data_IF_099618105237
#
_entry.id   IF_099618105237
#
_cell.length_a   1.000
_cell.length_b   1.000
_cell.length_c   1.000
_cell.angle_alpha   90.00
_cell.angle_beta   90.00
_cell.angle_gamma   90.00
#
_symmetry.space_group_name_H-M   'P 1'
#
loop_
_entity.id
_entity.type
_entity.pdbx_description
1 polymer ?
#
# COMPACT_ATOMS: atom_id res chain seq x y z
N UNK A 1 -8.10 12.76 66.56
CA UNK A 1 -8.42 12.50 64.47
C UNK A 1 -7.16 12.80 63.76
N UNK A 2 -6.19 12.60 64.23
CA UNK A 2 -5.27 12.17 62.73
C UNK A 2 -5.43 10.19 62.71
N UNK A 3 -5.55 9.21 63.40
CA UNK A 3 -5.37 7.63 63.22
C UNK A 3 -6.86 7.43 62.02
N UNK A 4 -7.84 8.42 62.32
CA UNK A 4 -9.18 7.88 61.02
C UNK A 4 -8.85 8.37 60.04
N UNK A 5 -8.18 9.18 59.67
CA UNK A 5 -7.36 9.92 58.34
C UNK A 5 -6.92 8.87 57.92
N UNK A 6 -6.21 8.56 58.28
CA UNK A 6 -4.83 7.29 58.17
C UNK A 6 -5.39 6.13 57.50
N UNK A 7 -6.21 6.08 57.87
CA UNK A 7 -7.09 4.83 57.41
C UNK A 7 -8.10 4.56 56.40
N UNK A 8 -8.52 5.84 56.20
CA UNK A 8 -9.47 6.34 54.95
C UNK A 8 -8.08 6.38 53.64
N UNK A 9 -7.00 6.88 53.99
CA UNK A 9 -5.93 7.48 52.91
C UNK A 9 -5.83 5.65 52.30
N UNK A 10 -5.42 4.72 53.20
CA UNK A 10 -4.91 3.03 53.08
C UNK A 10 -6.20 2.54 52.35
N UNK A 11 -7.52 2.93 52.36
CA UNK A 11 -8.16 2.19 52.11
C UNK A 11 -8.94 2.85 50.32
N UNK A 12 -8.33 4.12 50.41
CA UNK A 12 -8.59 4.57 48.81
C UNK A 12 -7.30 4.45 47.75
N UNK A 13 -6.09 4.06 48.62
CA UNK A 13 -4.95 3.24 47.71
C UNK A 13 -5.10 1.93 46.99
N UNK A 14 -5.83 1.31 47.90
CA UNK A 14 -6.11 0.03 47.41
C UNK A 14 -6.81 -0.28 46.50
N UNK A 15 -8.08 0.49 46.33
CA UNK A 15 -8.82 0.05 45.30
C UNK A 15 -8.18 0.38 43.50
N UNK A 16 -6.81 1.10 43.86
CA UNK A 16 -6.56 1.92 41.80
C UNK A 16 -6.20 1.01 41.89
N UNK A 17 -5.86 -0.54 42.10
CA UNK A 17 -5.36 -1.45 41.11
C UNK A 17 -6.73 -2.27 40.34
N UNK A 18 -7.18 -1.70 39.16
CA UNK A 18 -7.64 -2.31 38.32
C UNK A 18 -7.10 -2.72 36.99
N UNK A 19 -7.69 -3.88 37.05
CA UNK A 19 -7.61 -4.49 35.92
C UNK A 19 -6.63 -3.69 34.81
N UNK A 20 -5.15 -4.24 34.77
CA UNK A 20 -4.73 -3.93 33.24
C UNK A 20 -4.92 -5.44 32.25
N UNK A 21 -6.13 -5.39 31.71
CA UNK A 21 -6.59 -6.03 30.78
C UNK A 21 -5.20 -5.92 29.76
N UNK A 22 -4.61 -6.81 29.60
CA UNK A 22 -3.59 -6.52 28.32
C UNK A 22 -4.09 -5.82 27.15
N UNK A 23 -4.44 -5.06 26.90
CA UNK A 23 -4.51 -4.24 25.74
C UNK A 23 -4.46 -5.83 24.28
N UNK A 24 -5.20 -6.40 24.24
CA UNK A 24 -5.37 -6.74 22.53
C UNK A 24 -5.85 -5.34 21.79
N UNK A 25 -4.63 -4.28 21.79
CA UNK A 25 -4.56 -3.53 20.77
C UNK A 25 -5.65 -4.01 19.68
N UNK A 26 -6.92 -3.54 19.74
CA UNK A 26 -8.12 -3.60 18.61
C UNK A 26 -7.27 -3.35 17.31
N UNK A 27 -6.98 -4.73 16.58
CA UNK A 27 -6.46 -4.63 15.55
C UNK A 27 -6.96 -3.62 14.15
N UNK A 28 -6.41 -2.62 13.86
CA UNK A 28 -6.74 -1.94 12.94
C UNK A 28 -7.64 -2.68 11.96
N UNK A 29 -8.54 -2.33 11.92
CA UNK A 29 -9.83 -2.87 10.67
C UNK A 29 -9.92 -1.34 10.21
N UNK A 30 -9.19 -0.97 8.98
CA UNK A 30 -9.61 0.19 8.16
C UNK A 30 -8.72 -0.28 6.60
N UNK A 31 -9.34 -0.81 5.56
CA UNK A 31 -8.82 -0.60 3.95
C UNK A 31 -9.50 -2.08 3.73
N UNK A 32 -9.40 -1.19 1.88
CA UNK A 32 -9.61 -2.34 0.88
C UNK A 32 -9.98 -3.83 1.64
N UNK A 33 -10.84 -4.03 1.03
CA UNK A 33 -11.64 -5.79 0.58
C UNK A 33 -10.62 -6.92 0.62
N UNK A 34 -10.66 -7.63 1.14
CA UNK A 34 -9.68 -8.84 1.10
C UNK A 34 -10.37 -9.77 -0.78
N UNK A 35 -11.81 -8.93 -0.93
CA UNK A 35 -12.18 -9.49 -2.29
C UNK A 35 -12.34 -8.54 -2.96
N UNK A 36 -11.27 -7.72 -3.02
CA UNK A 36 -10.51 -6.59 -4.08
C UNK A 36 -9.54 -7.43 -4.68
N UNK A 37 -9.60 -7.57 -6.11
CA UNK A 37 -9.41 -7.77 -7.33
C UNK A 37 -7.64 -7.65 -6.86
N UNK A 38 -6.94 -8.89 -6.83
CA UNK A 38 -5.32 -8.51 -6.84
C UNK A 38 -4.73 -8.37 -8.48
N UNK A 39 -3.27 -7.87 -7.85
CA UNK A 39 -2.35 -7.65 -9.22
C UNK A 39 -2.04 -9.18 -10.24
N UNK A 40 -2.03 -9.85 -9.27
CA UNK A 40 -1.89 -11.21 -9.96
C UNK A 40 -2.93 -11.34 -11.18
N UNK A 41 -4.10 -11.31 -10.01
CA UNK A 41 -5.59 -11.57 -11.18
C UNK A 41 -5.47 -11.14 -11.89
N UNK A 42 -4.84 -9.64 -12.04
CA UNK A 42 -5.32 -8.72 -13.52
C UNK A 42 -4.28 -9.37 -14.31
N UNK A 43 -3.37 -10.16 -14.13
CA UNK A 43 -1.72 -10.34 -14.75
C UNK A 43 -2.15 -11.75 -15.54
N UNK A 44 -2.90 -12.66 -15.12
CA UNK A 44 -3.70 -13.54 -15.71
C UNK A 44 -5.12 -13.29 -16.56
N UNK A 45 -5.74 -12.65 -15.81
CA UNK A 45 -6.59 -12.12 -17.13
C UNK A 45 -5.66 -11.41 -18.53
N UNK A 46 -4.73 -10.64 -18.36
CA UNK A 46 -4.39 -10.16 -19.33
C UNK A 46 -4.26 -11.00 -20.21
N UNK A 47 -3.33 -12.46 -20.08
CA UNK A 47 -3.48 -13.51 -20.99
C UNK A 47 -4.32 -13.82 -22.02
N UNK A 48 -5.74 -13.80 -21.26
CA UNK A 48 -7.03 -13.37 -21.83
C UNK A 48 -7.53 -12.41 -22.96
N UNK A 49 -7.31 -11.66 -21.84
CA UNK A 49 -8.27 -10.25 -22.88
C UNK A 49 -6.92 -9.21 -23.63
N UNK A 50 -6.06 -9.50 -23.18
CA UNK A 50 -4.87 -8.29 -23.35
C UNK A 50 -4.65 -6.83 -22.64
N UNK A 51 -5.43 -6.83 -21.58
CA UNK A 51 -5.50 -5.47 -20.86
C UNK A 51 -5.74 -5.98 -19.74
N UNK A 52 -4.77 -4.83 -19.21
CA UNK A 52 -4.23 -4.52 -17.81
C UNK A 52 -5.21 -3.53 -17.30
N UNK A 53 -6.04 -3.61 -16.00
CA UNK A 53 -6.66 -2.62 -15.24
C UNK A 53 -5.99 -1.53 -15.10
N UNK A 54 -6.56 -0.11 -15.23
CA UNK A 54 -6.15 1.24 -14.55
C UNK A 54 -6.61 1.79 -13.77
N UNK A 55 -7.58 1.01 -13.00
CA UNK A 55 -8.34 1.65 -11.70
C UNK A 55 -7.70 0.25 -10.80
N UNK A 56 -7.88 0.89 -9.62
CA UNK A 56 -7.00 -0.12 -8.34
C UNK A 56 -7.24 0.92 -7.00
N UNK A 57 -7.52 -0.73 -6.07
CA UNK A 57 -7.75 0.30 -4.74
C UNK A 57 -6.29 -0.75 -4.30
N UNK A 58 -5.87 0.19 -4.15
CA UNK A 58 -3.97 -0.24 -3.43
C UNK A 58 -3.38 0.58 -2.35
N UNK A 59 -2.45 0.25 -1.28
CA UNK A 59 -2.34 1.34 -0.05
C UNK A 59 -1.17 1.92 -0.67
N UNK A 60 -0.70 2.80 0.01
CA UNK A 60 0.61 3.60 -0.38
C UNK A 60 1.73 2.81 0.32
N UNK A 61 3.03 3.12 -0.36
CA UNK A 61 4.26 2.09 0.07
C UNK A 61 5.48 3.52 0.36
N UNK A 62 5.22 4.82 -0.28
CA UNK A 62 6.19 5.34 -0.44
C UNK A 62 6.80 6.26 -1.67
N UNK A 63 7.46 7.09 -1.82
CA UNK A 63 8.50 7.60 -2.67
C UNK A 63 9.24 6.69 -2.99
N UNK A 64 9.92 6.14 -4.79
CA UNK A 64 10.97 6.16 -4.85
C UNK A 64 11.17 6.21 -6.57
N UNK A 65 12.42 7.58 -6.24
CA UNK A 65 12.97 7.94 -6.84
C UNK A 65 11.84 8.87 -7.88
N UNK A 66 11.15 8.99 -9.29
CA UNK A 66 10.07 9.61 -9.81
C UNK A 66 8.92 8.97 -9.76
N UNK A 67 8.26 8.10 -8.77
CA UNK A 67 7.68 6.82 -8.66
C UNK A 67 6.72 7.36 -7.32
N UNK A 68 5.32 7.43 -6.82
CA UNK A 68 5.07 6.15 -6.29
C UNK A 68 4.85 4.99 -6.33
N UNK A 69 5.02 4.39 -5.20
CA UNK A 69 4.74 2.75 -5.18
C UNK A 69 3.90 2.47 -4.14
N UNK A 70 2.80 1.86 -4.43
CA UNK A 70 1.47 0.91 -4.24
C UNK A 70 1.73 -0.22 -4.62
N UNK A 71 0.79 -0.57 -3.54
CA UNK A 71 1.00 -2.66 -3.25
C UNK A 71 -0.18 -2.87 -2.92
N UNK A 72 -0.65 -4.32 -3.23
CA UNK A 72 -2.08 -5.13 -3.20
C UNK A 72 -2.13 -5.56 -1.87
N UNK A 73 -3.16 -6.39 -0.96
CA UNK A 73 -3.16 -6.98 -0.13
C UNK A 73 -1.85 -8.08 0.39
N UNK A 74 -1.49 -8.80 -1.03
CA UNK A 74 -0.35 -9.64 -1.14
C UNK A 74 1.20 -9.08 -1.24
N UNK A 75 0.95 -7.77 -1.18
CA UNK A 75 2.01 -7.04 -1.42
C UNK A 75 2.95 -6.58 -2.56
N UNK A 76 2.33 -7.23 -3.33
CA UNK A 76 2.46 -7.27 -4.87
C UNK A 76 2.35 -5.71 -5.46
N UNK A 77 3.57 -5.52 -6.03
CA UNK A 77 3.52 -3.52 -6.21
C UNK A 77 2.94 -2.98 -7.81
N UNK A 78 2.49 -2.00 -7.62
CA UNK A 78 2.76 -1.00 -8.90
C UNK A 78 3.06 0.29 -8.98
N UNK A 79 4.46 0.75 -9.93
CA UNK A 79 4.72 2.04 -9.89
C UNK A 79 4.55 3.00 -10.61
N UNK A 80 3.57 4.26 -10.32
CA UNK A 80 2.87 4.94 -10.84
C UNK A 80 4.01 6.78 -11.05
N UNK A 81 4.20 6.54 -12.20
CA UNK A 81 5.40 7.94 -12.42
C UNK A 81 4.17 9.38 -12.00
N UNK A 82 4.68 9.95 -11.14
CA UNK A 82 3.88 11.25 -10.70
C UNK A 82 4.40 12.55 -11.23
N UNK A 83 6.01 12.51 -11.78
CA UNK A 83 6.87 13.38 -11.85
C UNK A 83 7.51 13.34 -13.19
N UNK A 84 7.39 14.15 -13.88
CA UNK A 84 8.74 14.55 -15.31
C UNK A 84 9.85 14.45 -14.83
N UNK A 85 10.64 14.91 -13.68
CA UNK A 85 12.09 14.46 -13.18
C UNK A 85 11.70 14.84 -11.48
N UNK A 86 13.39 14.96 -11.37
CA UNK A 86 13.34 15.41 -9.62
C UNK A 86 13.19 16.74 -9.04
N UNK A 87 12.81 18.30 -10.77
CA UNK A 87 12.64 19.63 -10.03
C UNK A 87 11.16 19.76 -10.41
N UNK A 88 10.37 18.91 -10.57
CA UNK A 88 8.90 18.91 -11.00
C UNK A 88 8.24 19.01 -9.70
N UNK A 89 8.07 20.44 -8.90
CA UNK A 89 7.54 20.59 -7.78
C UNK A 89 5.73 20.14 -8.15
N UNK A 90 5.28 20.50 -9.03
CA UNK A 90 3.81 20.60 -9.36
C UNK A 90 3.59 19.12 -8.84
N UNK A 91 4.58 17.96 -9.50
CA UNK A 91 4.33 16.64 -8.74
C UNK A 91 4.78 16.32 -7.44
N UNK A 92 5.32 17.04 -6.68
CA UNK A 92 5.74 16.62 -5.58
C UNK A 92 4.48 17.47 -4.74
N UNK A 93 3.63 18.64 -5.34
CA UNK A 93 2.86 19.32 -4.51
C UNK A 93 1.64 18.22 -4.41
N UNK A 94 1.54 17.48 -6.14
CA UNK A 94 0.19 16.61 -6.04
C UNK A 94 0.31 15.52 -5.31
N UNK A 95 1.27 14.52 -4.98
CA UNK A 95 1.14 13.64 -4.19
C UNK A 95 1.63 13.59 -2.88
N UNK A 96 1.50 14.93 -2.40
CA UNK A 96 2.37 15.41 -0.72
C UNK A 96 1.13 14.71 -0.01
N UNK A 97 -0.32 14.80 -0.17
CA UNK A 97 -1.49 14.00 1.07
C UNK A 97 -1.02 12.43 0.47
N UNK A 98 -0.06 11.82 0.21
CA UNK A 98 -0.22 10.28 0.42
C UNK A 98 0.60 9.89 1.38
N UNK A 99 -0.12 9.33 2.66
CA UNK A 99 0.30 8.60 3.64
C UNK A 99 0.86 7.05 3.78
N UNK A 100 1.55 7.07 3.91
CA UNK A 100 2.50 5.67 3.97
C UNK A 100 1.18 4.55 4.75
N UNK A 101 0.88 3.44 4.22
CA UNK A 101 -0.20 2.49 4.56
C UNK A 101 -1.39 3.00 4.39
N UNK A 102 -1.93 4.19 4.21
CA UNK A 102 -3.05 4.38 3.95
C UNK A 102 -3.64 3.76 2.66
N UNK A 103 -4.55 3.18 2.63
CA UNK A 103 -5.54 2.83 1.24
C UNK A 103 -6.13 3.93 -0.21
N UNK A 104 -6.28 3.85 -1.05
CA UNK A 104 -6.22 4.59 -1.83
C UNK A 104 -6.84 4.65 -2.49
N UNK A 105 -7.87 4.79 -3.47
CA UNK A 105 -8.36 4.51 -4.81
C UNK A 105 -7.64 5.18 -5.81
N UNK A 106 -6.97 4.37 -7.12
CA UNK A 106 -5.81 5.13 -7.97
C UNK A 106 -6.15 4.73 -9.41
N UNK A 107 -5.83 6.07 -10.25
CA UNK A 107 -6.00 5.80 -11.81
C UNK A 107 -5.22 6.31 -12.42
N UNK A 108 -4.64 5.31 -13.23
CA UNK A 108 -3.47 5.38 -13.84
C UNK A 108 -3.45 5.15 -15.41
N UNK A 109 -2.48 5.86 -16.35
CA UNK A 109 -1.97 4.76 -17.52
C UNK A 109 -0.93 3.94 -17.35
N UNK A 110 -1.41 2.70 -18.26
CA UNK A 110 -0.81 1.79 -18.50
C UNK A 110 0.66 2.12 -19.12
N UNK A 111 1.87 2.37 -18.77
CA UNK A 111 2.46 2.37 -19.53
C UNK A 111 3.69 1.91 -20.22
N UNK A 112 4.13 0.61 -19.12
CA UNK A 112 5.15 -0.36 -19.41
C UNK A 112 5.29 -1.22 -18.10
N UNK A 113 6.08 -2.01 -18.17
CA UNK A 113 6.66 -2.85 -16.78
C UNK A 113 8.44 -2.93 -16.49
N UNK A 114 8.76 -3.08 -15.20
CA UNK A 114 9.68 -3.74 -14.95
C UNK A 114 9.75 -5.16 -14.90
N UNK A 115 10.39 -5.56 -15.69
CA UNK A 115 10.91 -6.95 -15.67
C UNK A 115 12.16 -7.43 -15.35
N UNK A 116 12.27 -8.16 -14.04
CA UNK A 116 13.77 -8.83 -13.39
C UNK A 116 13.84 -10.19 -14.07
N UNK A 117 14.44 -10.10 -14.57
CA UNK A 117 15.29 -11.66 -15.08
C UNK A 117 16.17 -11.98 -14.38
N UNK A 118 15.51 -13.68 -14.07
CA UNK A 118 16.64 -14.53 -13.29
C UNK A 118 18.23 -14.53 -13.82
N UNK A 119 19.26 -14.47 -12.77
CA UNK A 119 20.17 -14.84 -13.27
C UNK A 119 20.77 -16.29 -13.41
N UNK A 120 21.77 -17.06 -13.85
CA UNK A 120 22.40 -18.32 -14.12
C UNK A 120 21.83 -19.35 -12.87
N UNK A 121 21.77 -18.46 -11.79
CA UNK A 121 21.36 -19.64 -10.90
C UNK A 121 20.10 -19.11 -9.88
N UNK A 122 19.18 -19.00 -10.89
CA UNK A 122 17.51 -19.12 -10.44
C UNK A 122 17.39 -17.57 -9.79
N UNK A 123 18.67 -16.42 -9.36
CA UNK A 123 18.03 -15.42 -8.40
C UNK A 123 17.33 -14.15 -9.29
N UNK A 124 17.05 -13.45 -8.56
CA UNK A 124 16.62 -12.40 -9.64
C UNK A 124 17.36 -11.21 -9.63
N UNK A 125 18.11 -10.55 -10.90
CA UNK A 125 18.82 -9.35 -11.04
C UNK A 125 18.58 -8.60 -9.91
N UNK A 126 19.30 -7.62 -9.98
CA UNK A 126 19.42 -6.16 -8.91
C UNK A 126 18.83 -5.08 -9.72
N UNK A 127 19.35 -5.21 -11.08
CA UNK A 127 18.65 -4.12 -12.15
C UNK A 127 17.47 -4.69 -12.84
N UNK A 128 16.41 -3.63 -12.58
CA UNK A 128 14.99 -4.43 -13.40
C UNK A 128 15.58 -3.99 -15.14
N UNK A 129 14.99 -4.35 -16.05
CA UNK A 129 14.31 -4.25 -17.21
C UNK A 129 13.32 -3.53 -17.59
N UNK A 130 13.29 -2.27 -18.04
CA UNK A 130 12.57 -1.50 -18.47
C UNK A 130 12.24 -1.60 -19.83
N UNK A 131 10.19 -2.40 -19.70
CA UNK A 131 9.86 -2.54 -20.77
C UNK A 131 8.90 -1.70 -21.20
N UNK A 132 8.86 -1.39 -22.64
CA UNK A 132 7.12 -0.30 -23.05
C UNK A 132 6.23 -1.62 -23.59
N UNK A 133 5.04 -0.76 -23.80
CA UNK A 133 4.06 -1.67 -24.28
C UNK A 133 4.08 -1.58 -26.26
N UNK A 134 3.88 -2.68 -26.16
CA UNK A 134 2.73 -3.77 -25.95
C UNK A 134 3.52 -4.70 -25.31
N UNK A 135 2.85 -5.01 -23.74
CA UNK A 135 3.27 -6.09 -23.01
C UNK A 135 4.00 -7.60 -23.23
N UNK A 136 4.99 -8.09 -23.52
CA UNK A 136 5.25 -9.36 -23.95
C UNK A 136 5.08 -10.59 -22.74
N UNK A 137 3.82 -11.71 -23.28
CA UNK A 137 2.49 -11.88 -22.54
C UNK A 137 3.88 -12.48 -21.21
N UNK A 138 4.68 -13.24 -21.98
CA UNK A 138 5.45 -14.47 -20.91
C UNK A 138 6.08 -14.07 -20.27
N UNK A 139 6.52 -12.54 -20.42
CA UNK A 139 7.54 -11.42 -19.28
C UNK A 139 6.56 -11.07 -18.16
N UNK A 140 5.35 -10.55 -18.88
CA UNK A 140 4.33 -9.87 -17.69
C UNK A 140 3.53 -10.61 -17.17
N UNK A 141 3.21 -11.54 -17.29
CA UNK A 141 2.49 -12.70 -16.16
C UNK A 141 3.52 -13.16 -15.02
N UNK A 142 4.72 -12.77 -14.98
CA UNK A 142 6.14 -13.23 -14.15
C UNK A 142 5.73 -12.58 -12.43
N UNK A 143 5.74 -13.32 -11.61
CA UNK A 143 5.75 -13.26 -10.46
C UNK A 143 7.12 -11.53 -10.17
N UNK A 144 8.04 -11.59 -10.88
CA UNK A 144 8.91 -10.61 -10.76
C UNK A 144 8.55 -9.53 -11.18
N UNK A 145 7.61 -9.15 -12.82
CA UNK A 145 6.94 -8.01 -13.07
C UNK A 145 6.64 -6.93 -12.28
N UNK A 146 7.02 -6.00 -12.20
CA UNK A 146 6.01 -4.66 -11.87
C UNK A 146 5.49 -3.95 -12.79
N UNK A 147 4.20 -3.87 -13.19
CA UNK A 147 3.61 -2.61 -13.65
C UNK A 147 4.01 -1.55 -13.61
N UNK A 148 4.17 -0.55 -14.62
CA UNK A 148 4.33 0.44 -14.37
C UNK A 148 3.30 2.15 -14.99
N UNK A 149 3.02 2.56 -14.39
CA UNK A 149 1.88 3.91 -15.05
C UNK A 149 2.07 4.77 -14.84
N UNK A 150 1.54 5.76 -15.32
CA UNK A 150 1.82 7.39 -15.07
C UNK A 150 0.44 7.55 -14.09
N UNK A 151 0.95 8.16 -13.34
CA UNK A 151 -0.50 8.59 -12.21
C UNK A 151 -1.23 9.64 -12.97
N UNK A 152 -3.02 9.48 -12.64
CA UNK A 152 -4.05 10.67 -13.49
C UNK A 152 -4.36 10.88 -11.55
N UNK A 153 -5.34 10.36 -11.08
CA UNK A 153 -5.69 10.23 -9.97
C UNK A 153 -5.38 9.41 -8.98
N UNK A 154 -5.30 9.87 -7.55
CA UNK A 154 -5.87 8.98 -6.58
C UNK A 154 -6.87 10.04 -5.09
N UNK A 155 -7.06 8.73 -4.70
CA UNK A 155 -8.28 9.39 -3.65
C UNK A 155 -8.11 8.69 -2.54
N UNK A 156 -7.84 9.12 -1.22
CA UNK A 156 -8.26 8.24 0.05
C UNK A 156 -9.37 7.46 0.51
N UNK A 157 -9.44 6.20 0.65
CA UNK A 157 -10.42 5.71 0.96
C UNK A 157 -10.56 5.92 2.78
N UNK A 158 -11.15 6.31 2.62
CA UNK A 158 -11.80 6.43 4.45
C UNK A 158 -12.56 5.50 4.48
N UNK A 159 -12.49 4.84 5.74
CA UNK A 159 -13.61 3.99 6.20
C UNK A 159 -14.73 4.47 6.74
N UNK A 160 -15.56 4.43 6.60
CA UNK A 160 -16.44 5.01 7.90
C UNK A 160 -16.96 4.27 8.95
N UNK A 161 -16.51 3.79 8.92
CA UNK A 161 -16.44 2.28 10.46
C UNK A 161 -16.11 2.66 11.85
N UNK A 162 -15.72 4.16 12.03
CA UNK A 162 -15.99 4.90 13.47
C UNK A 162 -16.95 5.54 14.05
N UNK A 163 -18.48 5.02 14.13
CA UNK A 163 -19.57 5.32 14.50
C UNK A 163 -20.41 4.28 15.03
N UNK A 164 -20.05 3.08 15.38
CA UNK A 164 -21.34 2.46 16.08
C UNK A 164 -20.64 1.51 17.42
#
# INVERSE_FOLDING_TARGET
MKFLELIFFIFFCLVSFGFTEAQTQQKYTGSISVTEKRIADAKEEYKKTKRFPTEWKLFYKGKEGDFVVFYDWNGQEIHYRYRRNKFDLDGEEFVKDLFQGNPYFIQGEWTGYYFYSLDSRGRRKVLPEKKNLPAKEEEFIDLHTVPIFKLIRYQEIFTDELLY
#
